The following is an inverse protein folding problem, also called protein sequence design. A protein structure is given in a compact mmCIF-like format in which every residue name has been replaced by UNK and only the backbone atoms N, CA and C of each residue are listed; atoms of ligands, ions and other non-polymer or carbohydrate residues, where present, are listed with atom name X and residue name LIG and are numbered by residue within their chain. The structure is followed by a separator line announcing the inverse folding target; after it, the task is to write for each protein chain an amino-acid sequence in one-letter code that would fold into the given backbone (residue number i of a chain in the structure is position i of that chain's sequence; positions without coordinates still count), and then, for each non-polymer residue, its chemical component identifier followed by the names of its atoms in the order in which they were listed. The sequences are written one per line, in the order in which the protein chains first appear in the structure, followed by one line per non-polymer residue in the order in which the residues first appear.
data_IF_848416366154
#
_entry.id   IF_848416366154
#
_cell.length_a   1.000
_cell.length_b   1.000
_cell.length_c   1.000
_cell.angle_alpha   90.00
_cell.angle_beta   90.00
_cell.angle_gamma   90.00
#
_symmetry.space_group_name_H-M   'P 1'
#
loop_
_entity.id
_entity.type
_entity.pdbx_description
1 polymer ?
#
# COMPACT_ATOMS: atom_id res chain seq x y z
N UNK A 1 14.73 -9.75 37.54
CA UNK A 1 14.37 -8.68 36.57
C UNK A 1 14.07 -9.28 34.98
N UNK A 2 12.87 -9.24 34.92
CA UNK A 2 12.67 -10.00 34.24
C UNK A 2 12.76 -9.71 32.38
N UNK A 3 13.02 -10.15 31.47
CA UNK A 3 13.45 -9.61 30.36
C UNK A 3 12.54 -8.84 29.57
N UNK A 4 11.52 -9.15 29.75
CA UNK A 4 10.24 -7.76 29.50
C UNK A 4 10.73 -6.51 29.80
N UNK A 5 10.80 -6.43 31.80
CA UNK A 5 11.20 -4.85 31.55
C UNK A 5 12.68 -4.70 31.29
N UNK A 6 14.11 -5.16 30.82
CA UNK A 6 14.65 -4.93 29.73
C UNK A 6 14.65 -4.86 28.46
N UNK A 7 13.62 -4.87 28.05
CA UNK A 7 13.22 -4.45 26.66
C UNK A 7 12.27 -3.52 26.11
N UNK A 8 11.56 -3.41 27.54
CA UNK A 8 11.25 -2.08 27.91
C UNK A 8 11.93 -0.60 28.07
N UNK A 9 12.79 -0.89 29.03
CA UNK A 9 13.71 0.04 29.59
C UNK A 9 14.56 0.29 27.88
N UNK A 10 15.24 -0.18 27.16
CA UNK A 10 15.62 -0.28 26.20
C UNK A 10 14.92 0.17 24.84
N UNK A 11 13.82 0.34 24.98
CA UNK A 11 12.49 0.95 24.33
C UNK A 11 12.26 2.68 24.70
N UNK A 12 12.50 2.63 25.77
CA UNK A 12 11.74 3.96 26.69
C UNK A 12 13.67 4.68 26.37
N UNK A 13 14.60 4.28 26.48
CA UNK A 13 15.87 4.95 26.67
C UNK A 13 16.22 5.21 24.85
N UNK A 14 15.94 4.17 24.10
CA UNK A 14 15.95 4.78 22.59
C UNK A 14 14.56 6.30 22.25
N UNK A 15 13.39 5.98 22.55
CA UNK A 15 12.66 7.02 22.88
C UNK A 15 13.11 8.42 23.71
N UNK A 16 13.95 8.43 24.28
CA UNK A 16 14.38 9.46 25.41
C UNK A 16 15.28 9.59 24.14
N UNK A 17 16.20 8.66 24.08
CA UNK A 17 17.45 9.41 22.90
C UNK A 17 17.49 9.82 21.65
N UNK A 18 16.00 9.37 20.86
CA UNK A 18 15.34 9.94 19.90
C UNK A 18 14.52 11.55 20.25
N UNK A 19 14.08 11.70 21.08
CA UNK A 19 13.25 13.08 21.44
C UNK A 19 14.39 14.18 21.82
N UNK A 20 15.38 13.86 23.21
CA UNK A 20 16.49 14.92 23.24
C UNK A 20 17.04 15.30 21.87
N UNK A 21 17.16 14.67 20.77
CA UNK A 21 18.33 14.77 19.36
C UNK A 21 17.51 16.11 18.67
N UNK A 22 16.31 16.21 18.67
CA UNK A 22 15.42 16.98 18.16
C UNK A 22 16.11 18.04 18.21
N UNK A 23 16.72 18.81 19.23
CA UNK A 23 17.11 20.22 19.42
C UNK A 23 18.48 20.63 19.54
N UNK A 24 19.20 19.65 18.39
CA UNK A 24 20.41 20.52 17.88
C UNK A 24 21.03 20.17 17.09
N UNK A 25 20.54 21.20 16.07
CA UNK A 25 21.47 21.53 14.90
C UNK A 25 21.88 20.77 13.80
N UNK A 26 21.20 19.90 12.83
CA UNK A 26 22.18 19.73 11.55
C UNK A 26 21.67 19.97 10.25
N UNK A 27 21.70 21.05 9.50
CA UNK A 27 20.72 21.16 7.88
C UNK A 27 19.24 20.03 7.52
N UNK A 28 18.43 20.58 7.43
CA UNK A 28 16.91 20.35 7.41
C UNK A 28 16.98 18.91 6.41
N UNK A 29 16.38 18.01 7.31
CA UNK A 29 15.79 16.72 6.59
C UNK A 29 14.16 16.56 6.76
N UNK A 30 13.83 17.70 7.33
CA UNK A 30 12.14 17.77 7.81
C UNK A 30 11.19 17.65 6.91
N UNK A 31 11.62 17.76 5.83
CA UNK A 31 10.99 17.59 4.52
C UNK A 31 9.95 16.22 4.01
N UNK A 32 10.84 15.19 4.45
CA UNK A 32 10.87 14.06 3.87
C UNK A 32 9.66 13.10 4.67
N UNK A 33 9.44 13.17 5.93
CA UNK A 33 8.78 12.41 6.69
C UNK A 33 7.26 13.04 7.06
N UNK A 34 7.12 14.26 6.46
CA UNK A 34 5.92 15.09 6.78
C UNK A 34 5.29 14.69 5.10
N UNK A 35 6.02 14.53 3.66
CA UNK A 35 5.69 14.13 2.47
C UNK A 35 4.52 12.59 2.36
N UNK A 36 5.65 11.75 3.28
CA UNK A 36 5.40 10.13 2.97
C UNK A 36 3.94 9.94 3.97
N UNK A 37 4.25 10.89 5.20
CA UNK A 37 2.95 10.45 6.41
C UNK A 37 1.25 10.25 5.86
N UNK A 38 1.31 11.69 5.34
CA UNK A 38 -0.11 11.89 4.85
C UNK A 38 -0.81 10.54 3.63
N UNK A 39 0.26 10.17 2.93
CA UNK A 39 0.02 8.63 2.08
C UNK A 39 0.10 7.44 3.30
N UNK A 40 0.88 7.41 3.75
CA UNK A 40 0.47 6.06 4.99
C UNK A 40 -0.44 6.07 5.86
N UNK A 41 -0.80 7.45 6.54
CA UNK A 41 -1.62 7.10 7.14
C UNK A 41 -3.71 7.07 5.88
N UNK A 42 -3.39 7.51 5.05
CA UNK A 42 -4.11 7.31 4.01
C UNK A 42 -4.08 5.74 3.70
N UNK A 43 -3.33 4.78 3.38
CA UNK A 43 -3.06 3.59 3.24
C UNK A 43 -3.74 2.94 4.62
N UNK A 44 -3.61 3.36 5.82
CA UNK A 44 -4.11 2.45 7.07
C UNK A 44 -5.05 2.41 7.08
N UNK A 45 -5.59 4.13 6.87
CA UNK A 45 -7.42 4.59 7.49
C UNK A 45 -8.38 4.21 6.45
N UNK A 46 -7.87 3.83 4.77
CA UNK A 46 -8.76 3.64 3.95
C UNK A 46 -8.69 2.47 2.72
N UNK A 47 -7.25 2.50 1.94
CA UNK A 47 -6.51 1.70 1.65
C UNK A 47 -6.71 0.46 1.83
N UNK A 48 -5.81 -0.50 3.16
CA UNK A 48 -5.90 -1.35 3.34
C UNK A 48 -7.25 -2.13 3.75
N UNK A 49 -7.94 -1.20 4.82
CA UNK A 49 -9.49 -1.77 5.28
C UNK A 49 -9.77 -2.49 4.24
N UNK A 50 -10.44 -1.63 2.71
CA UNK A 50 -11.15 -2.53 1.99
C UNK A 50 -10.38 -3.30 1.47
N UNK A 51 -8.90 -3.37 0.62
CA UNK A 51 -8.36 -4.93 0.59
C UNK A 51 -8.17 -5.72 1.62
N UNK A 52 -8.09 -5.57 2.60
CA UNK A 52 -8.17 -6.29 3.76
C UNK A 52 -9.65 -7.32 3.44
N UNK A 53 -10.83 -6.14 3.33
CA UNK A 53 -12.08 -6.62 3.43
C UNK A 53 -12.43 -8.01 2.10
N UNK A 54 -11.70 -6.92 1.07
CA UNK A 54 -11.55 -7.81 -0.83
C UNK A 54 -11.02 -9.06 -0.92
N UNK A 55 -9.96 -9.30 0.09
CA UNK A 55 -9.15 -10.44 0.40
C UNK A 55 -9.78 -11.21 1.25
N UNK A 56 -10.85 -10.91 1.94
CA UNK A 56 -11.41 -12.43 3.10
C UNK A 56 -12.18 -12.66 2.00
N UNK A 57 -12.96 -11.91 1.55
CA UNK A 57 -13.87 -12.37 0.32
C UNK A 57 -13.20 -13.34 -0.86
N UNK A 58 -12.33 -12.95 -1.26
CA UNK A 58 -11.84 -13.89 -2.22
C UNK A 58 -11.33 -15.10 -1.95
N UNK A 59 -10.81 -15.10 -0.61
CA UNK A 59 -10.52 -16.60 0.01
C UNK A 59 -11.35 -17.36 0.03
N UNK A 60 -12.47 -16.62 0.92
CA UNK A 60 -13.87 -17.74 0.66
C UNK A 60 -14.47 -18.56 -0.52
N UNK A 61 -13.60 -17.42 -1.58
CA UNK A 61 -14.15 -18.90 -2.91
C UNK A 61 -12.93 -19.39 -3.19
N UNK A 62 -11.95 -19.49 -2.65
CA UNK A 62 -10.81 -20.33 -3.07
C UNK A 62 -9.72 -19.53 -4.24
N UNK A 63 -10.24 -18.30 -4.22
CA UNK A 63 -9.26 -17.22 -4.72
C UNK A 63 -7.94 -16.42 -4.36
N UNK A 64 -7.00 -17.22 -4.39
CA UNK A 64 -5.64 -16.01 -3.92
C UNK A 64 -5.84 -15.14 -3.87
N UNK A 65 -5.33 -14.00 -3.03
CA UNK A 65 -4.86 -12.71 -3.14
C UNK A 65 -4.05 -12.27 -2.31
N UNK A 66 -2.80 -11.53 -2.50
CA UNK A 66 -1.94 -10.41 -2.00
C UNK A 66 -2.09 -8.93 -1.79
N UNK A 67 -1.37 -8.75 -0.60
CA UNK A 67 -1.51 -7.04 -0.30
C UNK A 67 -0.34 -7.18 -0.07
N UNK A 68 0.40 -6.30 -0.83
CA UNK A 68 2.25 -5.98 -0.87
C UNK A 68 2.11 -4.60 -0.70
N UNK A 69 2.92 -4.19 0.73
CA UNK A 69 3.78 -2.71 0.84
C UNK A 69 4.66 -2.55 0.56
N UNK A 70 5.29 -1.33 -0.31
CA UNK A 70 6.57 -1.14 -0.05
C UNK A 70 7.00 0.41 0.82
N UNK A 71 7.67 -0.03 1.58
CA UNK A 71 8.15 1.08 2.83
C UNK A 71 9.43 1.76 2.25
N UNK A 72 9.61 3.08 2.12
CA UNK A 72 10.95 3.69 2.83
C UNK A 72 10.90 4.56 3.72
N UNK A 73 12.01 4.53 4.47
CA UNK A 73 12.44 4.35 5.63
C UNK A 73 11.46 4.16 7.23
N UNK A 74 10.00 4.88 7.06
CA UNK A 74 9.29 4.46 8.02
C UNK A 74 7.29 4.66 7.16
N UNK A 75 7.64 4.89 5.95
CA UNK A 75 6.54 5.32 5.41
C UNK A 75 6.10 4.72 4.19
N UNK A 76 4.84 4.41 4.32
CA UNK A 76 4.02 3.34 3.18
C UNK A 76 4.34 4.98 1.87
N UNK A 77 5.37 3.80 0.31
CA UNK A 77 5.14 4.58 -0.84
C UNK A 77 4.63 4.23 -1.28
N UNK A 78 4.49 3.01 -1.88
CA UNK A 78 3.42 2.16 -2.68
C UNK A 78 2.59 1.12 -2.05
N UNK A 79 1.56 0.76 -1.92
CA UNK A 79 0.54 -0.21 -2.17
C UNK A 79 -0.27 -0.60 -2.88
N UNK A 80 -0.37 -1.96 -3.03
CA UNK A 80 -0.75 -3.12 -3.57
C UNK A 80 -1.64 -4.39 -3.63
N UNK A 81 -2.81 -4.36 -4.13
CA UNK A 81 -3.39 -5.31 -4.41
C UNK A 81 -3.34 -6.64 -5.45
N UNK A 82 -2.76 -7.86 -5.32
CA UNK A 82 -2.54 -8.78 -6.60
C UNK A 82 -3.62 -9.61 -6.13
N UNK A 83 -4.60 -9.94 -6.94
CA UNK A 83 -5.12 -10.99 -7.38
C UNK A 83 -4.93 -12.17 -8.33
N UNK A 84 -4.74 -13.57 -7.84
CA UNK A 84 -4.26 -15.14 -8.64
C UNK A 84 -5.97 -15.46 -8.72
N UNK A 85 -6.19 -15.54 -10.44
CA UNK A 85 -7.63 -16.57 -10.62
C UNK A 85 -7.22 -17.88 -10.60
N UNK A 86 -7.77 -18.96 -10.58
CA UNK A 86 -7.69 -19.91 -10.26
C UNK A 86 -6.75 -20.74 -11.55
N UNK A 87 -6.68 -20.42 -12.68
CA UNK A 87 -6.12 -20.94 -13.75
C UNK A 87 -4.82 -20.34 -13.98
N UNK A 88 -4.34 -19.22 -13.52
CA UNK A 88 -2.53 -18.61 -13.66
C UNK A 88 -1.42 -19.23 -12.83
N UNK A 89 -0.81 -20.36 -13.16
CA UNK A 89 0.15 -20.93 -12.80
C UNK A 89 1.60 -20.19 -13.05
N UNK A 90 1.49 -18.94 -13.97
CA UNK A 90 2.70 -18.08 -13.89
C UNK A 90 3.33 -17.96 -12.46
N UNK A 91 4.17 -18.64 -12.62
CA UNK A 91 5.27 -17.70 -11.35
C UNK A 91 6.22 -16.07 -11.62
N UNK A 92 5.48 -15.53 -12.66
CA UNK A 92 5.83 -14.11 -12.88
C UNK A 92 4.91 -13.37 -12.08
N UNK A 93 5.83 -12.63 -11.22
CA UNK A 93 4.72 -11.76 -9.97
C UNK A 93 4.04 -10.68 -10.54
N UNK A 94 4.78 -10.05 -12.27
CA UNK A 94 4.40 -8.97 -13.21
C UNK A 94 3.22 -9.29 -14.32
N UNK A 95 2.76 -10.33 -14.06
CA UNK A 95 1.64 -10.56 -14.90
C UNK A 95 0.13 -11.09 -14.56
N UNK A 96 0.50 -11.03 -12.83
CA UNK A 96 -1.28 -10.77 -11.99
C UNK A 96 -1.90 -9.43 -12.37
N UNK A 97 -3.56 -9.35 -12.09
CA UNK A 97 -4.68 -8.44 -12.27
C UNK A 97 -4.30 -7.56 -11.04
N UNK A 98 -3.91 -6.53 -10.75
CA UNK A 98 -3.19 -5.74 -9.92
C UNK A 98 -4.02 -4.43 -9.95
N UNK A 99 -4.12 -3.90 -8.69
CA UNK A 99 -4.55 -2.61 -8.40
C UNK A 99 -2.82 -2.09 -6.82
N UNK A 100 -2.49 -0.98 -8.00
CA UNK A 100 -1.41 -0.13 -7.23
C UNK A 100 -1.98 1.11 -6.99
N UNK A 101 -1.51 1.53 -5.39
CA UNK A 101 -1.66 3.37 -5.53
C UNK A 101 -0.36 3.40 -5.25
N UNK A 102 0.57 4.67 -5.77
CA UNK A 102 1.89 4.92 -5.65
C UNK A 102 1.63 5.89 -5.29
N UNK A 103 2.88 6.77 -4.61
CA UNK A 103 3.17 7.95 -4.34
C UNK A 103 3.65 8.90 -5.60
N UNK A 104 4.09 9.30 -6.35
CA UNK A 104 4.97 9.95 -7.13
C UNK A 104 5.66 11.31 -7.02
N UNK A 105 4.37 12.01 -6.65
CA UNK A 105 4.90 13.76 -5.56
C UNK A 105 3.79 13.61 -4.47
N UNK A 106 4.47 14.85 -3.53
CA UNK A 106 3.99 15.24 -2.09
C UNK A 106 2.81 15.42 -2.76
N UNK A 107 1.57 14.41 -1.95
CA UNK A 107 -0.15 14.45 -1.70
C UNK A 107 -0.49 14.39 -3.14
N UNK A 108 0.21 13.47 -3.91
CA UNK A 108 -0.34 13.37 -5.52
C UNK A 108 0.15 11.51 -5.40
N UNK A 109 -1.17 10.89 -5.65
CA UNK A 109 -1.07 9.38 -5.71
C UNK A 109 -1.64 8.96 -7.40
N UNK A 110 -0.45 8.34 -7.53
CA UNK A 110 -1.31 7.98 -8.94
C UNK A 110 -1.28 6.27 -8.77
N UNK A 111 -2.50 5.87 -9.12
CA UNK A 111 -3.28 4.57 -9.33
C UNK A 111 -3.18 4.12 -10.76
N UNK A 112 -2.46 2.97 -10.38
CA UNK A 112 -2.26 1.40 -11.91
C UNK A 112 -2.74 0.70 -11.50
N UNK A 113 -3.48 0.17 -12.40
CA UNK A 113 -4.46 -0.60 -12.91
C UNK A 113 -3.95 -1.72 -13.98
N UNK A 114 -3.46 -3.17 -13.30
CA UNK A 114 -3.10 -3.69 -14.05
C UNK A 114 -3.87 -5.07 -14.88
N UNK A 115 -4.39 -5.12 -15.94
CA UNK A 115 -4.62 -6.07 -16.47
C UNK A 115 -4.25 -7.36 -16.63
N UNK A 116 -5.08 -9.03 -17.04
CA UNK A 116 -3.96 -9.40 -17.27
C UNK A 116 -3.69 -9.62 -18.81
N UNK A 117 -2.78 -10.21 -19.16
CA UNK A 117 -2.19 -9.94 -20.54
C UNK A 117 -2.02 -8.75 -21.10
N UNK A 118 -1.51 -7.48 -20.19
CA UNK A 118 -0.81 -6.34 -21.09
C UNK A 118 0.50 -7.09 -20.75
N UNK A 119 1.29 -6.22 -21.88
CA UNK A 119 3.16 -6.44 -21.84
C UNK A 119 3.53 -5.46 -20.67
N UNK A 120 4.81 -5.85 -21.10
CA UNK A 120 5.99 -5.84 -19.35
C UNK A 120 6.03 -4.06 -19.46
N UNK A 121 5.11 -3.37 -18.68
CA UNK A 121 5.29 -1.84 -18.57
C UNK A 121 4.31 -1.22 -19.32
N UNK A 122 2.79 -2.14 -19.70
CA UNK A 122 1.68 -1.37 -19.89
C UNK A 122 0.85 -1.56 -18.32
N UNK A 123 0.99 -1.87 -17.29
CA UNK A 123 -0.38 -1.07 -16.69
C UNK A 123 -0.86 0.33 -16.83
N UNK A 124 -1.79 0.13 -17.10
CA UNK A 124 -2.80 1.49 -17.22
C UNK A 124 -2.74 2.44 -16.41
N UNK A 125 -2.38 3.32 -16.39
CA UNK A 125 -2.45 4.67 -15.64
C UNK A 125 -3.96 4.93 -15.33
N UNK A 126 -4.58 4.58 -14.35
CA UNK A 126 -5.88 5.09 -14.39
C UNK A 126 -5.81 6.51 -13.65
N UNK A 127 -5.39 6.93 -13.65
CA UNK A 127 -5.33 8.69 -13.06
C UNK A 127 -4.72 9.13 -11.64
N UNK A 128 -4.22 10.24 -11.51
CA UNK A 128 -3.50 10.77 -10.52
C UNK A 128 -4.74 11.51 -9.33
N UNK A 129 -4.55 11.39 -7.95
CA UNK A 129 -5.05 11.72 -6.74
C UNK A 129 -4.90 12.39 -6.25
N UNK A 130 -5.20 13.52 -5.54
CA UNK A 130 -4.89 14.21 -4.11
C UNK A 130 -5.32 13.05 -3.00
N UNK A 131 -4.25 13.13 -2.11
CA UNK A 131 -4.73 12.43 -0.63
C UNK A 131 -6.52 12.67 -0.49
N UNK A 132 -6.92 13.84 -0.69
CA UNK A 132 -7.96 13.69 0.09
C UNK A 132 -9.43 13.17 -1.20
N UNK A 133 -9.36 12.96 -2.60
CA UNK A 133 -9.74 11.99 -3.53
C UNK A 133 -9.74 10.60 -3.42
N UNK A 134 -8.15 10.37 -2.55
CA UNK A 134 -8.26 8.84 -2.56
C UNK A 134 -9.61 8.49 -1.05
N UNK A 135 -10.94 7.65 -1.49
CA UNK A 135 -12.14 7.61 -0.60
C UNK A 135 -11.82 6.33 -0.28
N UNK A 136 -13.52 5.94 -0.07
CA UNK A 136 -13.55 4.28 0.81
C UNK A 136 -13.91 4.04 -0.65
N UNK A 137 -15.01 5.00 -1.47
CA UNK A 137 -15.97 4.65 -2.57
C UNK A 137 -15.08 5.03 -4.05
N UNK A 138 -13.95 5.36 -4.01
CA UNK A 138 -12.97 5.41 -5.13
C UNK A 138 -12.24 4.33 -5.19
N UNK A 139 -11.65 4.03 -3.89
CA UNK A 139 -11.03 2.58 -3.86
C UNK A 139 -11.94 0.63 -3.78
N UNK A 140 -13.50 0.90 -3.26
CA UNK A 140 -13.97 -0.01 -3.82
C UNK A 140 -14.69 0.36 -4.95
N UNK A 141 -14.40 1.09 -5.69
CA UNK A 141 -15.54 1.26 -7.29
C UNK A 141 -13.98 0.98 -8.21
N UNK A 142 -12.37 0.94 -8.22
CA UNK A 142 -11.45 0.85 -8.89
C UNK A 142 -10.87 -0.66 -8.29
N UNK A 143 -11.33 -1.19 -6.97
CA UNK A 143 -11.40 -2.47 -6.89
C UNK A 143 -12.32 -3.55 -7.76
N UNK A 144 -14.20 -2.83 -7.92
CA UNK A 144 -14.75 -3.30 -8.92
C UNK A 144 -14.69 -3.73 -9.92
N UNK A 145 -13.60 -2.64 -10.34
CA UNK A 145 -13.58 -2.67 -12.30
C UNK A 145 -12.29 -3.92 -12.42
N UNK A 146 -11.88 -3.94 -11.25
CA UNK A 146 -10.35 -5.34 -11.65
C UNK A 146 -11.02 -6.40 -11.25
N UNK A 147 -12.30 -6.78 -10.55
CA UNK A 147 -12.73 -7.82 -10.27
C UNK A 147 -13.48 -8.55 -11.13
N UNK A 148 -14.04 -7.35 -11.84
CA UNK A 148 -15.18 -7.44 -13.21
C UNK A 148 -14.27 -7.57 -14.32
N UNK A 149 -13.19 -7.09 -14.62
CA UNK A 149 -12.28 -7.86 -15.74
C UNK A 149 -11.62 -9.11 -15.01
N UNK A 150 -11.27 -9.70 -13.75
CA UNK A 150 -10.71 -10.81 -13.38
C UNK A 150 -11.80 -11.59 -13.67
N UNK A 151 -12.78 -11.45 -14.40
CA UNK A 151 -14.39 -12.77 -13.76
C UNK A 151 -15.97 -12.01 -14.83
N UNK A 152 -15.55 -11.18 -15.75
CA UNK A 152 -15.99 -10.66 -16.60
C UNK A 152 -16.24 -12.01 -18.15
N UNK A 153 -15.11 -12.45 -18.08
CA UNK A 153 -15.09 -14.00 -19.34
C UNK A 153 -15.84 -14.96 -18.37
N UNK A 154 -17.10 -15.22 -18.81
CA UNK A 154 -17.78 -16.38 -18.89
C UNK A 154 -18.67 -16.43 -20.42
#
# INVERSE_FOLDING_TARGET
MNIDDKIDKVIDNYVALTRVNQNSGVENPENLDEFTEGFSKKVHTVIFPVFKEIKNKLILHDIKCDIIDKIQGRFVTEIKLDIYPSTDISSSQDKHPSLTFFMEEPNKVTLYMQKMMQEEGSAGREGTFTLEEITTELVKEKILDLLNFCFAQK
#
